data_IF_612362971029
#
_entry.id   IF_612362971029
#
_cell.length_a   1.000
_cell.length_b   1.000
_cell.length_c   1.000
_cell.angle_alpha   90.00
_cell.angle_beta   90.00
_cell.angle_gamma   90.00
#
_symmetry.space_group_name_H-M   'P 1'
#
loop_
_entity.id
_entity.type
_entity.pdbx_description
1 polymer ?
#
# COMPACT_ATOMS: atom_id res chain seq x y z
N UNK A 1 16.50 1.14 17.71
CA UNK A 1 15.93 -0.32 18.02
C UNK A 1 16.00 -0.97 16.88
N UNK A 2 16.93 -1.57 16.16
CA UNK A 2 17.09 -2.07 14.61
C UNK A 2 15.98 -2.99 14.65
N UNK A 3 14.65 -2.79 14.38
CA UNK A 3 13.64 -3.62 13.91
C UNK A 3 13.81 -3.89 12.38
N UNK A 4 14.75 -4.57 11.87
CA UNK A 4 15.08 -4.83 10.74
C UNK A 4 13.68 -5.66 9.84
N UNK A 5 12.31 -4.73 9.65
CA UNK A 5 11.21 -4.83 9.17
C UNK A 5 11.84 -4.86 7.60
N UNK A 6 11.50 -6.10 7.07
CA UNK A 6 12.10 -6.50 6.11
C UNK A 6 10.80 -6.04 5.03
N UNK A 7 10.93 -4.49 4.89
CA UNK A 7 9.31 -3.97 4.55
C UNK A 7 9.61 -4.63 2.55
N UNK A 8 8.56 -5.57 2.40
CA UNK A 8 8.78 -5.86 0.71
C UNK A 8 8.04 -4.88 -0.66
N UNK A 9 8.48 -5.22 -1.70
CA UNK A 9 8.58 -3.94 -2.43
C UNK A 9 7.16 -3.67 -3.19
N UNK A 10 6.59 -4.87 -2.91
CA UNK A 10 5.16 -5.00 -3.43
C UNK A 10 3.99 -5.50 -2.30
N UNK A 11 3.09 -4.81 -2.44
CA UNK A 11 2.12 -5.87 -1.61
C UNK A 11 0.70 -5.88 -2.64
N UNK A 12 0.03 -7.16 -2.62
CA UNK A 12 -0.92 -7.64 -3.35
C UNK A 12 -2.15 -8.26 -2.38
N UNK A 13 -3.01 -7.80 -1.90
CA UNK A 13 -4.14 -8.02 -0.56
C UNK A 13 -4.09 -7.70 0.31
N UNK A 14 -2.68 -7.74 1.11
CA UNK A 14 -2.17 -7.17 2.32
C UNK A 14 -3.01 -6.07 2.94
N UNK A 15 -3.24 -4.82 2.00
CA UNK A 15 -3.89 -3.64 2.63
C UNK A 15 -4.88 -3.13 1.41
N UNK A 16 -5.92 -2.87 1.83
CA UNK A 16 -6.73 -2.06 0.46
C UNK A 16 -6.69 -0.38 0.84
N UNK A 17 -6.99 0.13 -0.65
CA UNK A 17 -7.41 1.61 -0.63
C UNK A 17 -8.37 1.81 -0.53
N UNK A 18 -8.57 3.14 0.42
CA UNK A 18 -9.86 4.12 0.88
C UNK A 18 -10.00 5.11 0.06
N UNK A 19 -9.33 5.32 -1.37
CA UNK A 19 -9.99 6.13 -2.10
C UNK A 19 -10.86 5.62 -2.48
N UNK A 20 -12.31 6.12 -2.38
CA UNK A 20 -14.01 5.67 -3.18
C UNK A 20 -13.43 5.60 -4.55
N UNK A 21 -12.95 6.56 -5.58
CA UNK A 21 -12.54 7.01 -6.72
C UNK A 21 -11.23 5.72 -7.36
N UNK A 22 -10.75 4.84 -6.50
CA UNK A 22 -10.15 4.31 -6.76
C UNK A 22 -10.25 2.45 -7.38
N UNK A 23 -9.97 2.25 -8.36
CA UNK A 23 -11.00 1.23 -9.55
C UNK A 23 -11.00 0.03 -8.36
N UNK A 24 -9.92 -0.55 -7.57
CA UNK A 24 -10.61 -1.38 -6.64
C UNK A 24 -11.12 -0.96 -6.01
N UNK A 25 -12.01 0.30 -5.55
CA UNK A 25 -12.62 0.36 -4.40
C UNK A 25 -14.24 -0.05 -5.26
N UNK A 26 -13.97 -0.13 -6.57
CA UNK A 26 -15.71 -0.57 -7.42
C UNK A 26 -15.33 -1.99 -7.54
N UNK A 27 -14.87 -1.97 -8.18
CA UNK A 27 -14.40 -3.34 -8.87
C UNK A 27 -13.90 -4.70 -7.77
N UNK A 28 -14.74 -5.76 -7.16
CA UNK A 28 -14.36 -6.91 -6.24
C UNK A 28 -13.27 -7.54 -6.77
N UNK A 29 -13.48 -7.86 -8.04
CA UNK A 29 -12.07 -8.84 -9.01
C UNK A 29 -10.60 -8.29 -9.01
N UNK A 30 -10.60 -6.88 -9.15
CA UNK A 30 -9.41 -6.52 -9.05
C UNK A 30 -8.31 -6.35 -7.80
N UNK A 31 -7.60 -6.96 -7.79
CA UNK A 31 -6.29 -7.16 -6.55
C UNK A 31 -5.73 -5.81 -6.47
N UNK A 32 -5.98 -5.22 -5.45
CA UNK A 32 -5.22 -4.17 -4.57
C UNK A 32 -4.04 -3.95 -4.82
N UNK A 33 -2.84 -3.54 -5.20
CA UNK A 33 -1.55 -3.77 -5.29
C UNK A 33 -1.32 -2.68 -4.98
N UNK A 34 -0.02 -2.63 -4.12
CA UNK A 34 0.53 -1.08 -3.86
C UNK A 34 2.27 -1.70 -3.80
N UNK A 35 3.02 -0.27 -3.78
CA UNK A 35 4.57 -0.26 -4.18
C UNK A 35 5.29 0.25 -2.95
N UNK A 36 6.00 0.03 -2.30
CA UNK A 36 6.76 0.42 -1.37
C UNK A 36 7.93 2.11 -2.30
N UNK A 37 7.20 2.61 -1.83
CA UNK A 37 7.96 3.85 -2.58
C UNK A 37 8.59 5.28 -1.14
N UNK A 38 8.49 4.55 0.56
CA UNK A 38 9.50 4.78 1.49
C UNK A 38 9.51 4.11 2.19
N UNK A 39 10.94 3.30 2.72
CA UNK A 39 10.88 2.68 3.54
C UNK A 39 11.19 3.20 4.81
N UNK A 40 11.54 4.21 4.87
CA UNK A 40 11.78 4.73 6.55
C UNK A 40 10.97 5.08 6.62
N UNK A 41 9.99 5.87 6.05
CA UNK A 41 8.12 6.03 6.51
C UNK A 41 7.36 4.65 6.64
N UNK A 42 7.31 3.53 5.87
CA UNK A 42 6.83 2.78 5.79
C UNK A 42 5.97 2.90 4.90
N UNK A 43 5.75 3.82 3.76
CA UNK A 43 4.97 3.99 3.04
C UNK A 43 4.81 3.51 1.30
N UNK A 44 3.15 2.69 1.05
CA UNK A 44 3.21 2.06 0.04
C UNK A 44 2.20 3.11 -0.96
N UNK A 45 2.68 2.78 -2.62
CA UNK A 45 1.59 3.72 -3.24
C UNK A 45 0.66 2.98 -4.07
N UNK A 46 -0.26 3.12 -4.17
CA UNK A 46 -1.56 2.57 -4.52
C UNK A 46 -1.18 1.80 -6.00
N UNK A 47 -1.22 1.27 -7.04
CA UNK A 47 -0.87 0.91 -8.68
C UNK A 47 -1.94 1.78 -9.08
N UNK A 48 -3.02 2.09 -8.87
CA UNK A 48 -4.42 2.40 -9.66
C UNK A 48 -4.58 3.96 -9.90
N UNK A 49 -4.46 4.63 -8.31
CA UNK A 49 -4.90 6.06 -7.94
C UNK A 49 -3.82 6.79 -7.17
N UNK A 50 -2.19 5.76 -7.30
CA UNK A 50 -1.26 6.43 -7.06
C UNK A 50 -1.47 7.35 -5.38
N UNK A 51 -2.73 6.85 -4.37
CA UNK A 51 -2.78 7.12 -3.00
C UNK A 51 -0.81 6.47 -2.38
N UNK A 52 -0.64 7.27 -1.55
CA UNK A 52 -0.40 6.97 -0.26
C UNK A 52 -0.58 6.62 0.72
N UNK A 53 0.01 5.39 1.25
CA UNK A 53 -0.72 4.53 2.37
C UNK A 53 0.68 4.45 3.43
N UNK A 54 0.53 5.02 4.19
CA UNK A 54 1.34 4.66 5.88
C UNK A 54 1.01 2.90 6.28
N UNK A 55 1.90 2.11 6.44
CA UNK A 55 1.24 0.35 7.16
C UNK A 55 2.58 0.71 8.25
N UNK A 56 3.23 1.75 8.79
CA UNK A 56 3.93 1.93 10.27
C UNK A 56 3.26 3.07 11.17
N UNK A 57 3.05 3.20 12.54
CA UNK A 57 2.47 3.62 12.84
C UNK A 57 3.86 4.22 14.02
N UNK A 58 4.01 5.26 14.92
CA UNK A 58 4.86 5.79 15.82
C UNK A 58 4.01 4.55 17.19
#
# INVERSE_FOLDING_TARGET
MNKNINLPEKLENKIKCNNPRCITSVEKYITHTFYLVNREKGEYRCRYCDEIVKVMED
#
